data_IF_256917756619
#
_entry.id   IF_256917756619
#
_cell.length_a   1.000
_cell.length_b   1.000
_cell.length_c   1.000
_cell.angle_alpha   90.00
_cell.angle_beta   90.00
_cell.angle_gamma   90.00
#
_symmetry.space_group_name_H-M   'P 1'
#
loop_
_entity.id
_entity.type
_entity.pdbx_description
1 polymer ?
#
# COMPACT_ATOMS: atom_id res chain seq x y z
N UNK A 1 -8.53 24.46 1.17
CA UNK A 1 -7.23 24.67 1.23
C UNK A 1 -6.70 23.89 2.77
N UNK A 2 -5.58 23.11 2.52
CA UNK A 2 -4.98 21.95 3.41
C UNK A 2 -4.07 22.94 4.23
N UNK A 3 -4.36 23.20 5.36
CA UNK A 3 -3.04 23.43 6.67
C UNK A 3 -2.10 22.37 6.82
N UNK A 4 -1.22 22.41 6.32
CA UNK A 4 -0.35 21.05 7.36
C UNK A 4 -0.18 21.19 8.47
N UNK A 5 0.57 22.22 8.90
CA UNK A 5 0.86 22.46 10.26
C UNK A 5 -0.69 21.93 11.03
N UNK A 6 -1.83 22.11 10.59
CA UNK A 6 -2.83 21.92 11.55
C UNK A 6 -3.40 20.62 11.11
N UNK A 7 -2.78 19.70 10.20
CA UNK A 7 -2.99 18.37 9.28
C UNK A 7 -2.57 17.61 9.85
N UNK A 8 -3.20 15.95 10.22
CA UNK A 8 -2.44 14.78 10.31
C UNK A 8 -3.03 13.91 8.79
N UNK A 9 -1.56 13.90 8.08
CA UNK A 9 -1.64 13.42 6.80
C UNK A 9 -1.49 11.84 6.93
N UNK A 10 -2.47 11.10 6.64
CA UNK A 10 -2.35 9.37 6.13
C UNK A 10 -1.92 8.99 4.83
N UNK A 11 -1.40 7.93 4.69
CA UNK A 11 -1.25 6.96 4.00
C UNK A 11 -1.97 5.27 3.67
N UNK A 12 -2.32 4.72 2.56
CA UNK A 12 -2.40 3.61 2.59
C UNK A 12 -0.95 2.86 1.73
N UNK A 13 -0.51 2.24 1.73
CA UNK A 13 0.42 1.45 0.92
C UNK A 13 0.50 0.73 0.02
N UNK A 14 -0.20 -0.21 -0.61
CA UNK A 14 -0.39 -1.00 -1.93
C UNK A 14 -0.94 -0.17 -2.65
N UNK A 15 -0.89 -0.35 -3.74
CA UNK A 15 -1.48 0.59 -5.12
C UNK A 15 -1.57 2.14 -4.77
N UNK A 16 -0.98 2.18 -3.84
CA UNK A 16 -0.98 3.84 -3.40
C UNK A 16 0.15 4.26 -3.04
N UNK A 17 1.70 3.58 -2.47
CA UNK A 17 2.43 4.60 -2.84
C UNK A 17 3.98 3.69 -3.89
N UNK A 18 3.47 2.47 -3.51
CA UNK A 18 3.81 1.63 -5.08
C UNK A 18 3.02 0.31 -5.89
N UNK A 19 3.39 -0.57 -6.60
CA UNK A 19 2.51 -1.70 -7.53
C UNK A 19 2.49 -2.49 -6.69
N UNK A 20 1.51 -2.89 -5.91
CA UNK A 20 1.16 -4.23 -5.50
C UNK A 20 1.40 -5.29 -6.88
N UNK A 21 1.53 -5.22 -7.89
CA UNK A 21 1.76 -6.27 -8.54
C UNK A 21 3.25 -6.33 -8.70
N UNK A 22 4.40 -5.30 -8.48
CA UNK A 22 5.59 -5.55 -8.67
C UNK A 22 5.96 -6.38 -7.12
N UNK A 23 5.67 -6.26 -6.20
CA UNK A 23 5.71 -7.17 -4.68
C UNK A 23 5.38 -9.11 -5.07
N UNK A 24 4.21 -8.82 -5.66
CA UNK A 24 3.60 -10.53 -6.30
C UNK A 24 4.59 -10.75 -7.07
N UNK A 25 5.33 -9.83 -8.51
CA UNK A 25 6.13 -10.13 -8.96
C UNK A 25 7.83 -10.72 -8.30
N UNK A 26 8.01 -10.23 -7.50
CA UNK A 26 8.75 -10.03 -6.28
C UNK A 26 9.15 -11.17 -5.99
N UNK A 27 7.59 -11.49 -5.24
CA UNK A 27 7.73 -12.66 -4.24
C UNK A 27 7.96 -14.18 -5.15
N UNK A 28 6.99 -14.11 -6.38
CA UNK A 28 7.22 -15.41 -7.33
C UNK A 28 8.46 -15.49 -7.62
N UNK A 29 9.73 -14.72 -8.11
CA UNK A 29 10.71 -14.76 -8.62
C UNK A 29 11.31 -15.16 -7.47
N UNK A 30 10.97 -14.66 -5.56
CA UNK A 30 12.20 -15.49 -5.01
C UNK A 30 11.52 -16.93 -4.61
N UNK A 31 10.64 -17.51 -5.09
CA UNK A 31 9.87 -18.82 -4.75
C UNK A 31 10.22 -19.74 -6.09
N UNK A 32 10.62 -18.85 -7.07
CA UNK A 32 11.20 -19.54 -8.53
C UNK A 32 12.90 -20.03 -8.15
N UNK A 33 13.27 -18.99 -7.70
CA UNK A 33 14.95 -18.83 -7.27
C UNK A 33 15.27 -20.15 -6.30
N UNK A 34 14.29 -20.15 -5.01
CA UNK A 34 14.22 -21.10 -4.30
C UNK A 34 14.34 -22.68 -4.77
N UNK A 35 13.05 -22.77 -5.54
CA UNK A 35 12.72 -24.14 -6.30
C UNK A 35 14.00 -24.75 -7.33
N UNK A 36 14.65 -23.60 -8.03
CA UNK A 36 15.93 -23.71 -9.05
C UNK A 36 16.89 -24.24 -8.38
N UNK A 37 16.79 -23.33 -6.77
CA UNK A 37 18.40 -23.85 -6.64
C UNK A 37 18.50 -25.38 -5.95
N UNK A 38 17.21 -25.76 -5.34
CA UNK A 38 16.75 -27.14 -4.73
C UNK A 38 16.63 -28.03 -5.21
N UNK A 39 16.17 -27.92 -6.43
CA UNK A 39 15.76 -28.74 -7.49
C UNK A 39 15.99 -28.58 -8.49
N UNK A 40 17.64 -28.72 -9.20
CA UNK A 40 18.47 -28.50 -10.21
C UNK A 40 18.05 -29.23 -11.56
N UNK A 41 16.96 -29.91 -11.29
CA UNK A 41 16.50 -30.81 -12.38
C UNK A 41 15.25 -29.92 -13.34
N UNK A 42 14.80 -28.78 -12.67
CA UNK A 42 13.95 -27.99 -12.95
C UNK A 42 14.04 -26.56 -13.19
N UNK A 43 14.49 -26.54 -14.66
CA UNK A 43 14.76 -24.88 -15.53
C UNK A 43 13.92 -23.77 -14.83
N UNK A 44 14.82 -22.51 -14.45
CA UNK A 44 14.36 -21.54 -14.10
C UNK A 44 12.94 -20.90 -14.77
N UNK A 45 13.36 -20.80 -16.35
CA UNK A 45 12.54 -20.17 -16.91
C UNK A 45 11.52 -20.77 -17.30
N UNK A 46 11.20 -22.38 -17.53
CA UNK A 46 10.18 -23.14 -17.66
C UNK A 46 8.90 -22.43 -16.26
N UNK A 47 9.78 -22.89 -14.78
CA UNK A 47 8.91 -22.30 -13.68
C UNK A 47 8.55 -21.04 -13.80
N UNK A 48 9.25 -19.79 -14.36
CA UNK A 48 9.22 -18.76 -14.27
C UNK A 48 7.45 -18.25 -14.86
N UNK A 49 7.49 -19.44 -16.46
CA UNK A 49 6.60 -19.39 -17.55
C UNK A 49 5.08 -19.81 -16.54
N UNK A 50 5.25 -21.07 -15.88
CA UNK A 50 4.50 -22.04 -15.09
C UNK A 50 3.65 -20.82 -13.62
N UNK A 51 4.35 -20.14 -13.10
CA UNK A 51 4.23 -19.07 -11.98
C UNK A 51 3.44 -17.86 -12.93
N UNK A 52 2.67 -17.81 -13.91
CA UNK A 52 2.13 -16.81 -14.07
C UNK A 52 1.33 -15.84 -13.34
N UNK A 53 2.37 -14.73 -13.65
CA UNK A 53 1.68 -13.71 -12.17
C UNK A 53 0.47 -12.90 -12.10
N UNK A 54 0.07 -13.65 -13.62
CA UNK A 54 -1.55 -13.14 -13.91
C UNK A 54 -2.32 -14.20 -13.20
N UNK A 55 -2.19 -15.53 -13.05
CA UNK A 55 -3.08 -16.40 -12.19
C UNK A 55 -3.15 -16.18 -10.35
N UNK A 56 -4.40 -16.48 -10.29
CA UNK A 56 -4.63 -16.84 -8.77
C UNK A 56 -3.68 -17.82 -8.13
N UNK A 57 -3.62 -19.20 -8.82
CA UNK A 57 -3.36 -20.16 -8.57
C UNK A 57 -1.49 -20.52 -8.84
N UNK A 58 -0.95 -19.34 -9.08
CA UNK A 58 0.21 -19.55 -9.30
C UNK A 58 1.19 -20.47 -8.78
N UNK A 59 1.05 -20.32 -7.01
CA UNK A 59 2.19 -21.47 -6.18
C UNK A 59 1.24 -22.75 -6.86
N UNK A 60 0.37 -23.35 -6.85
CA UNK A 60 -0.45 -24.26 -7.00
C UNK A 60 0.05 -25.33 -8.62
N UNK A 61 0.15 -24.36 -9.42
CA UNK A 61 0.85 -24.31 -10.44
C UNK A 61 2.19 -24.86 -10.33
N UNK A 62 3.10 -24.29 -9.51
CA UNK A 62 4.13 -24.53 -9.50
C UNK A 62 4.42 -26.09 -8.43
N UNK A 63 3.99 -26.28 -7.61
CA UNK A 63 3.71 -26.78 -6.50
C UNK A 63 3.35 -28.58 -7.79
N UNK A 64 2.20 -28.19 -8.46
CA UNK A 64 1.62 -29.62 -8.99
C UNK A 64 3.01 -29.94 -10.52
N UNK A 65 3.24 -29.23 -10.70
CA UNK A 65 4.29 -28.94 -11.95
C UNK A 65 5.80 -29.85 -11.44
N UNK A 66 6.63 -29.44 -10.12
CA UNK A 66 7.64 -29.33 -9.53
C UNK A 66 7.24 -31.32 -8.05
N UNK A 67 6.16 -31.41 -8.77
CA UNK A 67 5.86 -32.50 -7.85
C UNK A 67 5.47 -32.58 -6.23
N UNK A 68 5.67 -31.37 -5.68
CA UNK A 68 5.73 -30.68 -4.20
C UNK A 68 4.68 -30.92 -3.52
N UNK A 69 4.72 -31.52 -1.96
CA UNK A 69 3.93 -31.97 -1.02
C UNK A 69 3.02 -30.46 -0.56
N UNK A 70 1.94 -30.54 0.47
CA UNK A 70 1.15 -29.57 0.78
C UNK A 70 1.99 -28.66 1.96
N UNK A 71 3.52 -29.19 2.10
CA UNK A 71 3.98 -28.72 3.59
C UNK A 71 5.36 -27.98 2.71
N UNK A 72 5.97 -28.67 2.02
CA UNK A 72 6.65 -27.75 0.43
C UNK A 72 5.98 -26.40 0.13
N UNK A 73 4.69 -26.40 -0.37
CA UNK A 73 3.58 -25.56 -0.64
C UNK A 73 3.29 -24.62 0.44
N UNK A 74 3.55 -24.92 1.78
CA UNK A 74 3.29 -24.04 2.82
C UNK A 74 4.94 -23.42 3.06
N UNK A 75 6.09 -24.09 2.98
CA UNK A 75 7.07 -23.13 3.20
C UNK A 75 7.67 -22.70 2.01
N UNK A 76 7.09 -22.77 0.88
CA UNK A 76 7.23 -21.96 -0.41
C UNK A 76 6.15 -20.41 0.03
N UNK A 77 5.10 -20.96 0.48
CA UNK A 77 4.25 -19.74 0.81
C UNK A 77 4.75 -18.94 1.65
N UNK A 78 5.29 -19.46 2.85
CA UNK A 78 6.20 -18.07 3.92
C UNK A 78 7.29 -17.69 3.19
N UNK A 79 8.37 -18.08 2.36
CA UNK A 79 9.06 -17.55 2.08
C UNK A 79 8.75 -16.06 0.91
N UNK A 80 7.26 -16.64 0.18
CA UNK A 80 6.50 -15.54 -0.53
C UNK A 80 6.36 -14.51 0.44
N UNK A 81 6.13 -14.64 1.70
CA UNK A 81 5.74 -13.73 2.42
C UNK A 81 6.61 -13.07 3.04
N UNK A 82 7.80 -13.43 3.42
CA UNK A 82 9.13 -13.08 4.22
C UNK A 82 9.98 -13.07 3.08
N UNK A 83 10.14 -12.84 1.78
CA UNK A 83 10.96 -12.25 0.95
C UNK A 83 11.61 -11.03 1.27
N UNK A 84 12.34 -10.73 0.46
CA UNK A 84 12.95 -9.28 0.58
C UNK A 84 12.54 -8.87 -0.48
N UNK A 85 11.70 -8.03 -0.89
CA UNK A 85 11.03 -7.23 -1.82
C UNK A 85 11.47 -6.36 -3.00
N UNK A 86 12.00 -6.60 -3.83
CA UNK A 86 12.57 -5.57 -5.11
C UNK A 86 11.41 -5.08 -5.70
N UNK A 87 11.04 -3.93 -5.04
CA UNK A 87 9.93 -3.19 -5.79
C UNK A 87 10.23 -1.53 -5.78
N UNK A 88 9.92 -0.71 -6.40
CA UNK A 88 10.10 0.78 -6.19
C UNK A 88 8.78 1.23 -5.90
N UNK A 89 8.98 2.85 -5.14
CA UNK A 89 7.80 3.93 -5.08
C UNK A 89 7.31 4.19 -5.93
N UNK A 90 6.42 4.88 -6.05
CA UNK A 90 5.78 5.71 -7.29
C UNK A 90 6.23 7.14 -7.59
N UNK A 91 6.81 7.81 -6.37
CA UNK A 91 7.68 8.59 -6.10
C UNK A 91 8.98 8.70 -5.32
N UNK A 92 10.25 9.51 -5.70
CA UNK A 92 11.33 9.21 -4.27
C UNK A 92 10.75 9.25 -3.43
N UNK A 93 11.41 8.73 -1.68
CA UNK A 93 11.36 8.78 -0.41
C UNK A 93 11.58 10.52 -0.71
N UNK A 94 12.87 10.86 -0.74
CA UNK A 94 12.46 12.30 -0.75
C UNK A 94 11.68 13.14 -1.12
N UNK A 95 11.42 12.91 -1.94
CA UNK A 95 9.85 13.86 -2.56
C UNK A 95 8.79 13.79 -1.23
N UNK A 96 8.32 12.32 -0.70
CA UNK A 96 7.30 12.45 0.08
C UNK A 96 7.56 13.24 1.19
N UNK A 97 9.46 13.24 1.57
CA UNK A 97 9.43 13.57 2.78
C UNK A 97 9.45 15.07 2.92
N UNK A 98 9.79 15.82 1.88
CA UNK A 98 10.04 16.76 1.83
C UNK A 98 8.42 17.69 1.45
N UNK A 99 7.30 16.80 1.09
CA UNK A 99 5.73 16.90 1.00
C UNK A 99 5.40 16.84 2.12
N UNK A 100 5.63 15.90 3.22
CA UNK A 100 5.19 15.45 4.51
C UNK A 100 5.69 16.31 5.68
N UNK A 101 6.95 17.19 5.15
CA UNK A 101 7.60 17.61 6.68
C UNK A 101 6.71 18.48 7.12
N UNK A 102 5.83 19.68 6.42
CA UNK A 102 4.85 20.04 6.94
C UNK A 102 4.00 19.88 8.05
N UNK A 103 3.55 18.87 7.85
CA UNK A 103 2.01 18.09 8.58
C UNK A 103 2.49 17.98 9.78
N UNK A 104 1.73 17.86 10.87
CA UNK A 104 1.95 17.93 12.38
C UNK A 104 1.68 16.60 12.61
N UNK A 105 1.71 15.35 11.99
CA UNK A 105 1.84 14.01 11.75
C UNK A 105 1.59 13.32 10.66
N UNK A 106 2.27 12.18 10.40
CA UNK A 106 2.41 11.37 9.03
C UNK A 106 1.96 10.05 9.74
N UNK A 107 0.87 9.51 9.18
CA UNK A 107 0.44 7.78 9.60
C UNK A 107 0.88 7.20 8.40
N UNK A 108 0.55 5.63 8.26
CA UNK A 108 0.56 5.09 7.37
C UNK A 108 -0.47 4.08 7.88
N UNK A 109 -1.67 3.20 7.26
CA UNK A 109 -2.79 2.71 7.67
C UNK A 109 -2.74 1.48 6.13
N UNK A 110 -2.40 0.32 6.79
CA UNK A 110 -2.06 -0.60 5.32
C UNK A 110 -3.10 -2.00 6.04
N UNK A 111 -3.60 -2.62 4.90
CA UNK A 111 -3.95 -4.05 5.59
C UNK A 111 -2.66 -4.75 5.21
N UNK A 112 -3.03 -6.32 5.86
CA UNK A 112 -1.92 -7.08 5.55
C UNK A 112 -1.36 -7.67 6.74
N UNK A 113 -0.12 -8.71 6.39
CA UNK A 113 0.31 -9.22 7.64
C UNK A 113 1.73 -8.55 8.22
N UNK A 114 1.69 -7.96 9.24
CA UNK A 114 2.75 -7.47 10.10
C UNK A 114 3.82 -6.92 9.26
N UNK A 115 4.90 -8.70 9.52
CA UNK A 115 6.05 -8.83 9.10
C UNK A 115 6.28 -8.40 7.51
N UNK A 116 5.30 -8.97 6.58
CA UNK A 116 5.06 -8.37 4.86
C UNK A 116 4.68 -7.15 4.66
N UNK A 117 4.33 -6.25 5.72
CA UNK A 117 4.17 -5.22 5.14
C UNK A 117 5.29 -4.16 5.93
N UNK A 118 5.92 -4.22 6.84
CA UNK A 118 7.01 -3.89 7.45
C UNK A 118 8.27 -4.22 6.57
N UNK A 119 8.83 -5.17 5.54
CA UNK A 119 9.31 -5.33 4.76
C UNK A 119 9.01 -4.86 3.61
N UNK A 120 8.19 -4.59 3.18
CA UNK A 120 7.27 -3.58 1.57
C UNK A 120 8.16 -2.23 2.37
N UNK A 121 7.50 -1.53 3.70
CA UNK A 121 8.05 -0.41 3.97
C UNK A 121 9.72 0.14 3.93
N UNK A 122 10.50 -1.08 4.64
CA UNK A 122 12.03 -0.80 4.55
C UNK A 122 12.06 -0.97 3.21
N UNK A 123 11.78 -2.47 1.97
CA UNK A 123 12.26 -1.87 0.50
C UNK A 123 12.23 -0.83 0.41
N UNK A 124 11.20 0.02 0.22
CA UNK A 124 10.70 1.44 -0.33
C UNK A 124 11.39 2.51 0.33
N UNK A 125 12.59 2.29 1.03
CA UNK A 125 13.13 3.36 2.14
C UNK A 125 11.82 4.41 3.33
N UNK A 126 10.77 3.45 3.30
CA UNK A 126 9.94 4.39 4.08
C UNK A 126 10.02 3.98 5.27
N UNK A 127 10.84 3.24 6.22
CA UNK A 127 10.59 3.28 7.25
C UNK A 127 10.60 4.46 8.63
N UNK A 128 11.34 5.49 8.54
CA UNK A 128 11.66 6.92 9.19
C UNK A 128 10.61 7.79 8.51
N UNK A 129 9.81 7.51 7.89
CA UNK A 129 8.87 8.50 6.84
C UNK A 129 8.14 8.88 7.53
N UNK A 130 7.32 7.67 8.54
CA UNK A 130 6.11 7.88 9.08
C UNK A 130 6.13 8.32 10.90
N UNK A 131 5.61 8.60 11.27
CA UNK A 131 5.51 8.62 12.92
C UNK A 131 4.69 7.36 13.46
N UNK A 132 3.51 6.91 13.25
CA UNK A 132 2.57 5.62 13.20
C UNK A 132 2.34 4.85 11.72
N UNK A 133 2.59 3.80 12.28
CA UNK A 133 2.22 2.65 11.14
C UNK A 133 1.42 1.78 11.96
N UNK A 134 -0.02 1.55 11.30
CA UNK A 134 -0.80 0.99 11.87
C UNK A 134 -1.30 -0.21 10.70
N UNK A 135 -1.14 -1.29 10.93
CA UNK A 135 -0.81 -2.24 9.93
C UNK A 135 -2.39 -3.47 10.94
N UNK A 136 -3.14 -3.78 10.29
CA UNK A 136 -4.34 -4.44 9.96
C UNK A 136 -4.10 -5.57 11.30
N UNK A 137 -3.47 -6.76 10.82
CA UNK A 137 -2.84 -7.88 11.67
C UNK A 137 -2.54 -7.72 12.80
N UNK A 138 -1.88 -6.52 12.94
CA UNK A 138 -1.28 -6.28 14.51
C UNK A 138 -2.37 -5.30 15.57
N UNK A 139 -3.08 -4.76 14.92
CA UNK A 139 -4.54 -4.20 15.31
C UNK A 139 -5.65 -4.99 15.55
N UNK A 140 -5.38 -5.84 14.96
CA UNK A 140 -7.26 -6.84 14.60
C UNK A 140 -8.12 -6.15 14.19
N UNK A 141 -7.56 -5.22 13.09
CA UNK A 141 -8.80 -4.34 12.35
C UNK A 141 -8.20 -4.05 10.99
N UNK A 142 -9.44 -4.30 9.94
CA UNK A 142 -9.05 -4.18 8.37
C UNK A 142 -9.69 -3.20 8.08
N UNK A 143 -9.34 -2.66 6.66
CA UNK A 143 -10.37 -1.73 6.54
C UNK A 143 -11.83 -2.15 5.71
N UNK A 144 -12.92 -1.49 5.49
CA UNK A 144 -13.16 -0.08 6.32
C UNK A 144 -13.81 0.01 7.48
N UNK A 145 -13.17 -1.23 8.65
CA UNK A 145 -13.08 -0.90 9.78
C UNK A 145 -12.51 0.66 10.47
N UNK A 146 -13.07 1.30 11.16
CA UNK A 146 -12.65 2.72 11.57
C UNK A 146 -11.81 2.52 12.91
N UNK A 147 -11.63 1.24 13.51
CA UNK A 147 -10.79 2.07 14.69
C UNK A 147 -9.09 2.23 14.46
N UNK A 148 -8.73 2.05 13.34
CA UNK A 148 -7.47 2.36 13.23
C UNK A 148 -7.01 3.77 12.86
N UNK A 149 -8.18 4.50 12.00
CA UNK A 149 -8.81 5.97 12.01
C UNK A 149 -9.33 6.42 13.18
N UNK A 150 -9.96 6.01 14.21
CA UNK A 150 -10.28 6.94 15.26
C UNK A 150 -9.20 6.24 16.06
N UNK A 151 -8.48 5.80 16.32
CA UNK A 151 -7.02 5.79 16.89
C UNK A 151 -6.22 7.05 16.47
N UNK A 152 -5.53 7.21 15.37
CA UNK A 152 -5.18 8.56 14.76
C UNK A 152 -5.80 9.63 15.65
N UNK A 153 -6.87 9.91 15.26
CA UNK A 153 -8.22 11.04 16.06
C UNK A 153 -8.01 11.17 17.15
N UNK A 154 -8.07 10.15 18.30
CA UNK A 154 -7.72 10.15 19.03
C UNK A 154 -6.05 10.61 20.24
N UNK A 155 -5.21 10.14 19.41
CA UNK A 155 -3.95 10.14 19.29
C UNK A 155 -3.36 11.65 19.14
N UNK A 156 -3.79 12.55 18.04
CA UNK A 156 -3.44 14.02 17.47
C UNK A 156 -4.94 15.00 17.76
N UNK A 157 -5.05 15.41 18.97
CA UNK A 157 -6.45 15.77 19.08
C UNK A 157 -6.40 17.37 19.03
N UNK A 158 -4.75 17.97 19.27
CA UNK A 158 -4.51 18.87 18.61
C UNK A 158 -4.24 19.63 17.12
N UNK A 159 -4.82 18.29 16.44
CA UNK A 159 -4.48 18.37 14.63
C UNK A 159 -6.33 18.90 14.27
N UNK A 160 -6.43 19.66 13.54
CA UNK A 160 -8.12 20.57 13.56
C UNK A 160 -8.53 19.23 11.75
N UNK A 161 -7.44 18.71 11.39
CA UNK A 161 -8.05 17.86 10.18
C UNK A 161 -7.00 17.21 9.86
N UNK A 162 -7.51 15.69 9.45
CA UNK A 162 -7.31 14.36 9.28
C UNK A 162 -7.43 14.08 7.30
N UNK A 163 -6.14 13.96 6.72
CA UNK A 163 -6.24 13.53 5.22
C UNK A 163 -5.80 11.97 5.06
N UNK A 164 -6.58 11.14 4.38
CA UNK A 164 -6.42 10.23 3.97
C UNK A 164 -6.33 9.35 2.32
N UNK A 165 -5.04 9.47 1.82
CA UNK A 165 -4.70 8.79 0.38
C UNK A 165 -4.42 6.70 0.72
N UNK A 166 -5.58 6.67 -0.14
CA UNK A 166 -5.56 5.73 -1.18
C UNK A 166 -6.04 5.06 -2.41
N UNK A 167 -6.34 3.94 -2.71
CA UNK A 167 -6.56 3.63 -3.92
C UNK A 167 -8.07 2.65 -4.17
N UNK A 168 -7.76 1.76 -3.41
CA UNK A 168 -9.05 1.22 -3.12
C UNK A 168 -10.80 1.18 -2.92
N UNK A 169 -11.21 1.67 -3.83
CA UNK A 169 -12.49 1.98 -3.42
C UNK A 169 -13.56 1.62 -2.57
N UNK A 170 -13.37 0.24 -2.54
CA UNK A 170 -14.00 -0.67 -1.82
C UNK A 170 -14.07 -0.66 -0.38
N UNK A 171 -13.16 0.05 0.43
CA UNK A 171 -12.39 -0.44 1.50
C UNK A 171 -11.42 1.18 1.92
N UNK A 172 -11.35 2.04 1.27
CA UNK A 172 -10.38 3.03 1.51
C UNK A 172 -11.12 4.39 2.20
N UNK A 173 -12.18 4.60 1.54
CA UNK A 173 -12.57 5.79 1.58
C UNK A 173 -14.02 6.03 3.52
N UNK A 174 -14.52 4.55 3.13
CA UNK A 174 -15.93 4.74 3.97
C UNK A 174 -15.71 4.81 5.26
N UNK A 175 -14.61 4.49 6.06
CA UNK A 175 -13.97 4.99 7.14
C UNK A 175 -14.18 6.36 7.55
N UNK A 176 -12.73 6.88 6.66
CA UNK A 176 -12.29 8.82 6.75
C UNK A 176 -13.28 8.85 6.10
N UNK A 177 -14.16 9.16 5.20
CA UNK A 177 -15.81 10.18 5.34
C UNK A 177 -16.42 9.80 6.26
N UNK A 178 -17.38 8.42 6.76
CA UNK A 178 -17.80 9.00 7.84
C UNK A 178 -17.36 9.52 9.20
N UNK A 179 -15.87 9.39 9.19
CA UNK A 179 -14.96 10.25 10.42
C UNK A 179 -15.07 11.90 9.94
N UNK A 180 -15.17 12.16 8.58
CA UNK A 180 -15.53 13.65 7.95
C UNK A 180 -13.92 14.23 7.87
N UNK A 181 -12.90 12.96 7.75
CA UNK A 181 -11.72 13.15 6.85
C UNK A 181 -12.14 13.80 5.37
N UNK A 182 -10.85 14.47 5.23
CA UNK A 182 -10.67 14.63 3.55
C UNK A 182 -10.03 13.59 3.19
N UNK A 183 -10.80 12.59 2.13
CA UNK A 183 -10.25 11.42 1.17
C UNK A 183 -9.54 11.53 0.01
N UNK A 184 -8.47 11.27 -0.27
CA UNK A 184 -7.94 11.57 -1.77
C UNK A 184 -7.59 9.97 -2.32
N UNK A 185 -8.60 10.16 -3.77
CA UNK A 185 -8.53 9.02 -4.07
C UNK A 185 -7.36 9.08 -5.17
N UNK A 186 -6.71 8.05 -5.39
CA UNK A 186 -5.37 7.85 -6.71
C UNK A 186 -6.26 7.37 -7.60
N UNK A 187 -6.61 7.65 -8.49
CA UNK A 187 -6.63 6.84 -10.12
C UNK A 187 -5.98 5.71 -10.21
N UNK A 188 -6.65 4.75 -10.33
CA UNK A 188 -6.00 2.63 -10.77
C UNK A 188 -5.24 3.46 -12.05
N UNK A 189 -4.12 2.51 -11.55
CA UNK A 189 -3.28 2.27 -12.51
C UNK A 189 -3.35 0.79 -14.06
N UNK A 190 -2.85 0.74 -14.52
CA UNK A 190 -3.20 -0.24 -15.45
C UNK A 190 -2.89 -1.74 -14.90
N UNK A 191 -1.93 -1.58 -14.14
CA UNK A 191 -1.55 -2.63 -13.15
C UNK A 191 -2.45 -3.20 -11.83
N UNK A 192 -2.36 -1.83 -11.08
CA UNK A 192 -3.43 -2.26 -9.87
C UNK A 192 -3.55 -3.57 -9.82
N UNK A 193 -3.55 -3.97 -8.39
CA UNK A 193 -4.63 -5.49 -8.52
C UNK A 193 -6.30 -4.89 -8.28
N UNK A 194 -6.68 -3.72 -7.91
CA UNK A 194 -8.24 -3.27 -7.45
C UNK A 194 -8.49 -2.27 -8.77
N UNK A 195 -9.14 -2.66 -9.49
CA UNK A 195 -9.52 -2.29 -10.97
C UNK A 195 -11.30 -1.71 -10.49
N UNK A 196 -11.77 -1.32 -9.83
CA UNK A 196 -13.15 -1.17 -9.59
C UNK A 196 -13.49 0.27 -10.06
N UNK A 197 -14.17 0.03 -10.96
CA UNK A 197 -14.75 1.15 -11.70
C UNK A 197 -15.54 2.45 -10.39
N UNK A 198 -15.30 3.61 -10.20
CA UNK A 198 -16.17 4.08 -9.29
C UNK A 198 -17.26 4.32 -9.19
N UNK A 199 -17.81 4.76 -10.46
CA UNK A 199 -18.71 4.93 -10.50
C UNK A 199 -20.49 3.79 -10.30
N UNK A 200 -19.64 2.92 -10.07
CA UNK A 200 -20.45 1.63 -9.22
C UNK A 200 -21.08 1.62 -8.17
N UNK A 201 -20.21 2.46 -7.24
CA UNK A 201 -20.22 2.67 -5.82
C UNK A 201 -20.83 4.05 -5.38
N UNK A 202 -21.60 3.50 -4.00
CA UNK A 202 -22.52 4.75 -3.49
C UNK A 202 -21.27 5.77 -3.34
N UNK A 203 -21.79 6.82 -2.46
CA UNK A 203 -21.21 8.03 -2.37
C UNK A 203 -20.55 7.72 -0.93
N UNK A 204 -21.08 7.00 -0.08
CA UNK A 204 -19.67 6.73 0.88
C UNK A 204 -18.85 6.26 0.97
N UNK A 205 -18.53 5.33 -0.59
CA UNK A 205 -17.40 4.45 -1.19
C UNK A 205 -16.17 6.22 -1.55
N UNK A 206 -16.61 6.74 -2.34
CA UNK A 206 -16.12 7.86 -2.91
C UNK A 206 -15.24 8.74 -2.12
N UNK A 207 -13.99 9.20 -2.63
CA UNK A 207 -13.16 9.97 -2.13
C UNK A 207 -13.62 11.54 -2.42
N UNK A 208 -13.07 12.47 -1.23
CA UNK A 208 -13.45 13.84 -1.52
C UNK A 208 -12.84 14.42 -3.24
N UNK A 209 -11.82 13.65 -3.32
CA UNK A 209 -11.41 14.06 -4.73
C UNK A 209 -10.54 13.10 -5.54
N UNK A 210 -10.41 13.11 -6.51
CA UNK A 210 -9.33 12.00 -7.45
C UNK A 210 -7.97 12.92 -7.76
N UNK A 211 -6.71 12.04 -7.49
CA UNK A 211 -5.49 12.50 -8.39
C UNK A 211 -5.26 11.57 -8.90
N UNK A 212 -4.47 12.05 -10.08
CA UNK A 212 -3.64 10.97 -11.06
C UNK A 212 -1.90 10.40 -10.13
N UNK A 213 -1.73 11.62 -9.45
CA UNK A 213 -0.11 11.18 -9.42
C UNK A 213 -0.31 12.09 -8.19
N UNK A 214 0.76 11.20 -6.78
CA UNK A 214 1.40 11.67 -5.79
C UNK A 214 2.04 12.78 -5.97
N UNK A 215 2.43 13.42 -7.02
CA UNK A 215 3.02 15.08 -7.16
C UNK A 215 2.06 15.69 -7.03
N UNK A 216 0.68 15.48 -7.42
CA UNK A 216 -0.83 16.55 -7.47
C UNK A 216 -0.66 17.15 -5.71
N UNK A 217 -0.67 16.30 -5.16
CA UNK A 217 -0.93 17.05 -3.56
C UNK A 217 0.28 17.78 -3.12
N UNK A 218 1.26 17.82 -3.81
CA UNK A 218 2.22 19.02 -3.60
C UNK A 218 0.78 20.62 -3.80
N UNK A 219 0.44 19.85 -4.89
CA UNK A 219 -0.40 21.63 -5.36
C UNK A 219 -1.50 21.58 -4.58
N UNK A 220 -1.93 20.77 -3.53
CA UNK A 220 -3.10 21.09 -2.29
C UNK A 220 -2.58 21.42 -1.70
N UNK A 221 -1.33 21.76 -1.41
CA UNK A 221 -0.46 21.89 -0.34
C UNK A 221 -0.29 23.58 -0.31
N UNK A 222 0.72 23.93 -1.42
CA UNK A 222 1.38 25.33 -1.52
C UNK A 222 0.26 26.48 -1.88
N UNK A 223 -0.99 26.12 -2.18
CA UNK A 223 -1.74 27.52 -2.63
C UNK A 223 -1.39 28.80 -1.23
N UNK A 224 -0.92 28.15 0.16
CA UNK A 224 -1.48 29.28 1.41
C UNK A 224 -0.24 30.01 1.61
N UNK A 225 0.88 29.53 1.19
CA UNK A 225 2.19 30.53 0.69
C UNK A 225 2.51 31.46 0.42
N UNK A 226 1.42 31.55 -1.19
CA UNK A 226 2.26 32.76 -2.14
C UNK A 226 1.09 34.10 -1.40
N UNK A 227 -0.12 33.68 -1.04
CA UNK A 227 -0.68 34.59 -0.65
C UNK A 227 -0.80 35.88 0.95
N UNK A 228 0.55 35.50 1.38
CA UNK A 228 1.15 35.72 2.45
C UNK A 228 1.81 36.91 2.09
N UNK A 229 2.56 36.94 1.02
CA UNK A 229 3.94 38.04 0.65
C UNK A 229 3.50 38.55 -0.71
N UNK A 230 2.22 38.99 -0.98
CA UNK A 230 1.64 39.98 -2.08
C UNK A 230 0.87 41.12 -1.64
#
# INVERSE_FOLDING_TARGET
MIKPEESVIVFDLDDTLYSEHDYKCSGIQAVVGIIASLHPQYDADVLNEIADNKSKDWLDNLCHHCKLNELEKQSLLWQYRLHRPVIRPYVEPSFLRKLMRPFAARALITDGRSLTQRLKIQALGLTDLFDDILISEAMQSEKPDDKRFVFLQNKYLAAKRFIYIGDNIKKDFVAPNKLGWLSIGIMPKPHNIHQADPEQYGREYQPTLWINTLEELATLTTSATEKANA
#
